data_IF_889704071584
#
_entry.id   IF_889704071584
#
_cell.length_a   1.000
_cell.length_b   1.000
_cell.length_c   1.000
_cell.angle_alpha   90.00
_cell.angle_beta   90.00
_cell.angle_gamma   90.00
#
_symmetry.space_group_name_H-M   'P 1'
#
loop_
_entity.id
_entity.type
_entity.pdbx_description
1 polymer ?
#
# COMPACT_ATOMS: atom_id res chain seq x y z
N UNK A 1 -21.34 17.35 -14.27
CA UNK A 1 -19.92 16.88 -15.02
C UNK A 1 -19.83 17.76 -15.86
N UNK A 2 -18.81 18.78 -15.75
CA UNK A 2 -18.07 19.71 -16.85
C UNK A 2 -17.18 19.13 -17.69
N UNK A 3 -17.63 18.44 -19.09
CA UNK A 3 -16.90 18.19 -19.87
C UNK A 3 -15.37 18.72 -20.00
N UNK A 4 -14.39 17.32 -19.72
CA UNK A 4 -13.02 18.23 -19.75
C UNK A 4 -12.12 17.93 -17.97
N UNK A 5 -12.87 18.34 -17.17
CA UNK A 5 -12.53 18.76 -15.71
C UNK A 5 -12.76 17.59 -15.08
N UNK A 6 -11.23 17.11 -14.55
CA UNK A 6 -11.44 15.54 -13.37
C UNK A 6 -12.02 16.06 -12.21
N UNK A 7 -12.42 15.20 -11.15
CA UNK A 7 -13.39 14.83 -9.98
C UNK A 7 -12.49 15.68 -8.91
N UNK A 8 -11.38 16.01 -9.39
CA UNK A 8 -10.02 16.96 -8.56
C UNK A 8 -10.00 18.87 -8.72
N UNK A 9 -11.07 18.73 -9.81
CA UNK A 9 -11.25 20.17 -10.41
C UNK A 9 -9.88 20.60 -11.12
N UNK A 10 -9.66 19.62 -11.60
CA UNK A 10 -7.71 20.02 -12.55
C UNK A 10 -8.33 19.72 -13.84
N UNK A 11 -8.26 21.45 -14.79
CA UNK A 11 -8.73 21.18 -16.35
C UNK A 11 -7.48 20.35 -17.36
N UNK A 12 -7.75 19.39 -17.98
CA UNK A 12 -6.91 18.94 -18.86
C UNK A 12 -5.73 19.67 -19.73
N UNK A 13 -7.13 20.85 -20.24
CA UNK A 13 -5.99 21.92 -20.89
C UNK A 13 -5.11 22.62 -20.04
N UNK A 14 -4.93 22.51 -18.98
CA UNK A 14 -3.86 23.58 -17.90
C UNK A 14 -2.47 22.45 -17.70
N UNK A 15 -2.64 21.03 -18.36
CA UNK A 15 -1.39 20.51 -18.52
C UNK A 15 -0.88 20.75 -19.50
N UNK A 16 0.01 21.89 -19.54
CA UNK A 16 1.01 22.59 -20.70
C UNK A 16 1.87 21.69 -20.84
N UNK A 17 1.87 20.70 -21.75
CA UNK A 17 3.07 19.58 -22.09
C UNK A 17 4.57 20.53 -22.16
N UNK A 18 4.67 21.70 -22.42
CA UNK A 18 6.14 22.67 -22.15
C UNK A 18 6.62 22.35 -20.79
N UNK A 19 5.49 21.82 -19.76
CA UNK A 19 6.06 22.37 -18.51
C UNK A 19 6.53 20.54 -18.14
N UNK A 20 6.25 19.80 -19.19
CA UNK A 20 6.90 18.33 -19.23
C UNK A 20 8.13 18.43 -19.85
N UNK A 21 8.79 19.35 -20.93
CA UNK A 21 9.61 19.32 -21.63
C UNK A 21 10.77 20.00 -20.92
N UNK A 22 10.18 20.82 -19.68
CA UNK A 22 11.35 20.97 -18.96
C UNK A 22 12.61 19.39 -18.12
N UNK A 23 13.26 19.23 -17.97
CA UNK A 23 14.31 18.17 -18.16
C UNK A 23 13.44 17.27 -16.62
N UNK A 24 12.47 15.91 -17.02
CA UNK A 24 11.85 15.25 -15.85
C UNK A 24 13.39 15.27 -15.03
N UNK A 25 14.45 14.90 -14.80
CA UNK A 25 15.54 15.02 -14.16
C UNK A 25 15.56 13.25 -14.29
N UNK A 26 17.04 12.29 -14.03
CA UNK A 26 16.99 10.91 -13.88
C UNK A 26 16.15 10.20 -13.04
N UNK A 27 15.85 9.47 -12.44
CA UNK A 27 15.72 8.17 -11.70
C UNK A 27 16.84 7.93 -10.66
N UNK A 28 16.38 7.91 -9.22
CA UNK A 28 17.53 8.23 -8.25
C UNK A 28 17.76 9.48 -7.95
N UNK A 29 17.34 10.33 -8.60
CA UNK A 29 18.07 12.32 -8.15
C UNK A 29 16.64 12.87 -7.67
N UNK A 30 17.32 13.64 -6.59
CA UNK A 30 15.79 14.84 -6.18
C UNK A 30 15.37 15.49 -7.57
N UNK A 31 14.01 15.67 -7.38
CA UNK A 31 12.82 15.51 -6.29
C UNK A 31 12.37 14.07 -6.43
N UNK A 32 13.09 13.27 -7.52
CA UNK A 32 12.60 12.00 -7.20
C UNK A 32 11.17 11.33 -8.45
N UNK A 33 11.18 12.13 -9.31
CA UNK A 33 9.97 12.86 -10.32
C UNK A 33 9.79 11.26 -10.70
N UNK A 34 10.87 10.48 -11.29
CA UNK A 34 10.97 9.13 -12.20
C UNK A 34 11.23 8.28 -11.05
N UNK A 35 11.33 8.52 -9.85
CA UNK A 35 11.01 7.51 -8.86
C UNK A 35 12.83 7.36 -8.25
N UNK A 36 12.79 6.41 -6.96
CA UNK A 36 13.95 6.78 -6.00
C UNK A 36 15.25 6.25 -6.19
N UNK A 37 15.20 5.20 -7.20
CA UNK A 37 16.23 4.30 -7.40
C UNK A 37 16.74 4.59 -8.93
N UNK A 38 18.19 4.76 -9.33
CA UNK A 38 18.76 4.91 -10.66
C UNK A 38 17.76 3.58 -11.73
N UNK A 39 18.05 2.21 -11.51
CA UNK A 39 17.22 1.87 -12.51
C UNK A 39 16.07 0.97 -12.32
N UNK A 40 15.64 1.61 -11.02
CA UNK A 40 13.73 1.79 -10.64
C UNK A 40 13.52 -0.44 -10.70
N UNK A 41 12.10 -0.71 -11.27
CA UNK A 41 11.84 -1.97 -12.18
C UNK A 41 12.77 -2.68 -13.04
N UNK A 42 13.62 -2.02 -14.46
CA UNK A 42 14.92 -2.40 -14.53
C UNK A 42 15.66 -3.27 -14.03
N UNK A 43 16.55 -2.69 -12.55
CA UNK A 43 17.28 -3.37 -11.81
C UNK A 43 16.16 -4.44 -10.80
N UNK A 44 15.59 -3.63 -10.20
CA UNK A 44 14.53 -4.54 -9.27
C UNK A 44 12.73 -4.50 -9.32
N UNK A 45 12.34 -5.40 -9.79
CA UNK A 45 10.78 -5.52 -9.19
C UNK A 45 10.37 -4.99 -8.00
N UNK A 46 9.17 -4.29 -7.87
CA UNK A 46 8.22 -4.47 -7.08
C UNK A 46 8.70 -5.74 -6.01
N UNK A 47 8.38 -5.36 -4.38
CA UNK A 47 7.89 -6.24 -4.09
C UNK A 47 6.63 -6.28 -3.88
N UNK A 48 6.51 -8.01 -4.31
CA UNK A 48 4.82 -8.63 -3.88
C UNK A 48 4.48 -8.90 -2.72
N UNK A 49 3.67 -8.40 -1.98
CA UNK A 49 2.88 -8.57 -0.65
C UNK A 49 1.90 -8.95 -0.54
N UNK A 50 1.68 -10.07 -0.32
CA UNK A 50 0.08 -10.57 -0.50
C UNK A 50 -0.26 -10.12 0.97
N UNK A 51 -1.50 -9.77 1.27
CA UNK A 51 -2.10 -9.39 2.69
C UNK A 51 -3.20 -10.72 2.72
N UNK A 52 -3.03 -10.96 3.68
CA UNK A 52 -3.23 -12.60 4.07
C UNK A 52 -3.52 -12.51 5.69
N UNK A 53 -4.68 -13.07 6.04
CA UNK A 53 -5.39 -13.13 8.00
C UNK A 53 -6.45 -14.05 7.76
N UNK A 54 -6.42 -14.23 9.35
CA UNK A 54 -7.63 -15.01 9.15
C UNK A 54 -8.21 -14.36 10.77
N UNK A 55 -9.63 -14.37 11.00
CA UNK A 55 -9.83 -14.22 12.53
C UNK A 55 -9.43 -14.92 13.86
N UNK A 56 -8.87 -16.21 13.26
CA UNK A 56 -8.30 -16.76 14.55
C UNK A 56 -6.33 -16.55 14.35
N UNK A 57 -5.62 -16.29 15.74
CA UNK A 57 -4.34 -16.38 15.54
C UNK A 57 -3.93 -17.90 14.59
N UNK A 58 -3.80 -18.90 15.24
CA UNK A 58 -3.74 -19.75 14.93
C UNK A 58 -3.80 -20.53 13.50
N UNK A 59 -4.81 -20.14 12.95
CA UNK A 59 -5.09 -20.00 11.41
C UNK A 59 -4.00 -19.22 10.58
N UNK A 60 -4.33 -17.93 11.27
CA UNK A 60 -3.39 -16.73 11.03
C UNK A 60 -1.80 -17.16 10.37
N UNK A 61 -0.96 -18.26 11.77
CA UNK A 61 -0.10 -18.78 11.91
C UNK A 61 0.23 -19.44 10.96
N UNK A 62 -0.92 -20.68 10.92
CA UNK A 62 -0.33 -21.77 9.53
C UNK A 62 -0.27 -21.03 8.35
N UNK A 63 -1.45 -20.48 8.06
CA UNK A 63 -1.41 -19.99 7.08
C UNK A 63 -0.32 -18.51 6.26
N UNK A 64 0.65 -18.30 7.78
CA UNK A 64 1.84 -17.72 7.07
C UNK A 64 3.16 -18.64 7.08
N UNK A 65 3.66 -19.96 7.57
CA UNK A 65 4.28 -21.19 7.32
C UNK A 65 4.16 -21.79 6.10
N UNK A 66 2.87 -21.57 5.61
CA UNK A 66 2.57 -22.34 4.35
C UNK A 66 2.82 -21.02 2.98
N UNK A 67 2.84 -19.66 3.38
CA UNK A 67 3.31 -18.42 2.74
C UNK A 67 4.98 -18.44 2.46
N UNK A 68 5.37 -18.54 3.31
CA UNK A 68 7.02 -18.52 3.84
C UNK A 68 7.64 -19.67 2.90
N UNK A 69 7.33 -21.08 3.58
CA UNK A 69 7.77 -21.95 2.56
C UNK A 69 7.28 -22.10 1.18
N UNK A 70 6.49 -21.30 0.60
CA UNK A 70 6.06 -20.57 -1.24
C UNK A 70 6.85 -19.84 -1.77
N UNK A 71 8.05 -19.64 -0.30
CA UNK A 71 9.16 -18.70 -0.72
C UNK A 71 8.26 -17.19 -1.07
N UNK A 72 7.42 -16.76 -0.40
CA UNK A 72 7.05 -15.47 0.37
C UNK A 72 8.15 -14.49 1.06
N UNK A 73 8.64 -13.13 1.25
CA UNK A 73 9.81 -12.70 1.96
C UNK A 73 8.85 -12.08 2.44
N UNK A 74 7.60 -11.38 2.70
CA UNK A 74 7.16 -10.59 3.16
C UNK A 74 5.69 -11.04 3.58
N UNK A 75 5.24 -10.87 4.93
CA UNK A 75 3.74 -11.07 5.14
C UNK A 75 3.33 -9.90 5.62
N UNK A 76 2.02 -9.71 5.49
CA UNK A 76 1.42 -8.28 6.37
C UNK A 76 0.20 -9.28 7.31
N UNK A 77 -0.05 -8.27 8.74
CA UNK A 77 -1.21 -8.76 9.51
C UNK A 77 -2.60 -7.58 9.62
N UNK A 78 -3.32 -8.42 9.29
CA UNK A 78 -4.26 -6.86 9.91
C UNK A 78 -4.52 -7.22 11.56
N UNK A 79 -5.25 -6.25 11.67
CA UNK A 79 -5.80 -6.10 13.29
C UNK A 79 -7.70 -5.95 13.22
N UNK A 80 -7.82 -6.36 14.71
CA UNK A 80 -8.95 -6.39 14.67
C UNK A 80 -9.13 -4.76 15.09
N UNK A 81 -10.48 -3.92 14.68
CA UNK A 81 -11.25 -3.31 15.24
C UNK A 81 -10.59 -2.59 16.91
N UNK A 82 -10.55 -2.88 18.16
CA UNK A 82 -10.34 -2.95 19.18
C UNK A 82 -8.51 -3.01 19.35
N UNK A 83 -7.67 -3.48 18.59
CA UNK A 83 -6.53 -3.48 18.65
C UNK A 83 -5.96 -1.83 17.79
N UNK A 84 -6.55 -2.01 16.86
CA UNK A 84 -6.34 -0.22 16.13
C UNK A 84 -6.34 0.62 17.19
N UNK A 85 -7.56 0.47 17.80
CA UNK A 85 -7.99 1.65 18.70
C UNK A 85 -7.08 1.87 19.98
N UNK A 86 -6.48 0.87 20.28
CA UNK A 86 -5.47 0.37 21.63
C UNK A 86 -6.89 0.14 22.66
N UNK A 87 -7.72 -0.53 22.46
CA UNK A 87 -8.61 -1.24 23.47
C UNK A 87 -8.31 -2.86 23.90
N UNK A 88 -8.59 -3.11 24.84
CA UNK A 88 -8.27 -4.58 25.51
C UNK A 88 -9.44 -5.17 24.85
N UNK A 89 -9.47 -6.47 24.60
CA UNK A 89 -10.37 -7.34 24.17
C UNK A 89 -11.28 -7.48 24.95
N UNK A 90 -11.24 -7.38 26.43
CA UNK A 90 -12.31 -7.44 27.55
C UNK A 90 -12.96 -6.09 27.90
N UNK A 91 -12.61 -5.00 27.17
CA UNK A 91 -12.96 -3.46 26.90
C UNK A 91 -14.56 -3.66 26.69
N UNK A 92 -15.61 -2.73 27.13
CA UNK A 92 -16.93 -2.92 26.76
C UNK A 92 -17.32 -2.30 25.85
N UNK A 93 -15.81 -1.17 24.97
CA UNK A 93 -16.59 -0.97 23.12
C UNK A 93 -15.77 -1.74 22.28
N UNK A 94 -14.64 -3.05 23.07
CA UNK A 94 -14.30 -3.77 22.12
C UNK A 94 -15.50 -5.00 21.70
N UNK A 95 -16.48 -5.02 22.57
CA UNK A 95 -17.48 -6.43 22.42
C UNK A 95 -18.06 -6.30 20.47
N UNK A 96 -17.95 -7.60 19.72
CA UNK A 96 -18.75 -7.42 18.55
C UNK A 96 -17.51 -7.59 17.70
N UNK A 97 -16.64 -6.91 18.12
CA UNK A 97 -15.25 -6.45 17.21
C UNK A 97 -13.73 -6.88 17.67
N UNK A 98 -13.60 -7.99 18.49
CA UNK A 98 -12.71 -9.03 18.81
C UNK A 98 -12.02 -9.85 17.87
N UNK A 99 -11.28 -9.79 17.12
CA UNK A 99 -10.70 -11.01 16.28
C UNK A 99 -11.62 -10.76 14.74
N UNK A 100 -12.55 -9.54 14.75
CA UNK A 100 -12.95 -9.24 13.15
C UNK A 100 -12.05 -8.82 12.12
#
# INVERSE_FOLDING_TARGET
>A
MVLGMSPLGISMSTIDASDYASNPGSSGDPPYRRGIHPGMYADRLWTMRQYAGFSSPSETNSRFRRLLENGQTGLSVAFDLPTQLGLDSDDPLSSGEVGR
#
